data_IF_472874596430
#
_entry.id   IF_472874596430
#
_cell.length_a   1.000
_cell.length_b   1.000
_cell.length_c   1.000
_cell.angle_alpha   90.00
_cell.angle_beta   90.00
_cell.angle_gamma   90.00
#
_symmetry.space_group_name_H-M   'P 1'
#
loop_
_entity.id
_entity.type
_entity.pdbx_description
1 polymer ?
#
# COMPACT_ATOMS: atom_id res chain seq x y z
N UNK A 1 -12.51 9.10 -27.77
CA UNK A 1 -11.08 8.30 -26.54
C UNK A 1 -9.99 9.09 -27.83
N UNK A 2 -9.12 9.20 -26.90
CA UNK A 2 -7.87 9.52 -27.22
C UNK A 2 -7.14 8.38 -27.87
N UNK A 3 -6.33 8.43 -28.95
CA UNK A 3 -5.63 6.84 -29.22
C UNK A 3 -3.77 7.54 -28.27
N UNK A 4 -3.77 6.04 -27.62
CA UNK A 4 -2.63 6.48 -26.63
C UNK A 4 -0.97 6.79 -27.88
N UNK A 5 -1.32 5.81 -28.75
CA UNK A 5 0.19 5.76 -29.31
C UNK A 5 0.06 6.77 -30.27
N UNK A 6 -0.68 7.86 -31.11
CA UNK A 6 -0.82 8.54 -31.97
C UNK A 6 -1.13 10.00 -32.09
N UNK A 7 -2.44 10.28 -30.17
CA UNK A 7 -3.11 11.23 -30.06
C UNK A 7 -3.68 11.14 -30.94
N UNK A 8 -4.69 10.66 -31.73
CA UNK A 8 -5.91 10.59 -32.56
C UNK A 8 -7.20 11.01 -31.90
N UNK A 9 -8.07 11.45 -31.97
CA UNK A 9 -8.97 11.57 -31.49
C UNK A 9 -10.23 10.42 -32.32
N UNK A 10 -10.19 9.74 -31.86
CA UNK A 10 -11.53 8.36 -32.55
C UNK A 10 -12.49 8.24 -31.68
N UNK A 11 -13.93 8.46 -32.63
CA UNK A 11 -15.51 7.63 -31.70
C UNK A 11 -15.24 6.95 -30.92
N UNK A 12 -15.82 6.77 -29.47
CA UNK A 12 -15.84 5.86 -28.85
C UNK A 12 -15.77 4.34 -28.84
N UNK A 13 -16.51 4.47 -29.88
CA UNK A 13 -17.17 3.02 -30.64
C UNK A 13 -16.09 2.43 -31.32
N UNK A 14 -15.17 2.82 -31.46
CA UNK A 14 -14.04 2.20 -32.75
C UNK A 14 -13.00 1.30 -32.12
N UNK A 15 -12.78 -0.12 -32.25
CA UNK A 15 -12.45 -1.48 -31.80
C UNK A 15 -10.60 -0.84 -32.00
N UNK A 16 -10.11 0.00 -33.32
CA UNK A 16 -9.12 0.19 -33.93
C UNK A 16 -9.18 1.67 -34.16
N UNK A 17 -7.71 2.08 -34.01
CA UNK A 17 -7.47 3.64 -34.69
C UNK A 17 -7.60 3.83 -35.64
N UNK A 18 -8.33 4.63 -36.50
CA UNK A 18 -7.91 5.09 -37.59
C UNK A 18 -7.10 5.71 -38.36
N UNK A 19 -5.75 5.96 -37.97
CA UNK A 19 -4.74 6.71 -38.00
C UNK A 19 -3.84 5.62 -38.42
N UNK A 20 -3.50 4.85 -37.13
CA UNK A 20 -2.17 3.87 -36.96
C UNK A 20 -2.58 2.57 -36.55
N UNK A 21 -4.04 2.55 -36.68
CA UNK A 21 -4.47 1.11 -36.66
C UNK A 21 -4.50 0.35 -35.51
N UNK A 22 -4.01 0.67 -33.85
CA UNK A 22 -3.66 0.48 -33.20
C UNK A 22 -4.97 -0.13 -32.43
N UNK A 23 -4.89 -1.08 -31.33
CA UNK A 23 -6.10 -1.43 -31.17
C UNK A 23 -6.56 -0.63 -29.73
N UNK A 24 -7.94 -0.33 -29.55
CA UNK A 24 -8.01 0.75 -28.42
C UNK A 24 -9.19 0.01 -27.45
N UNK A 25 -9.31 -1.36 -27.61
CA UNK A 25 -9.72 -2.41 -26.49
C UNK A 25 -8.48 -2.43 -25.96
N UNK A 26 -7.20 -3.01 -25.87
CA UNK A 26 -6.31 -3.00 -24.92
C UNK A 26 -6.00 -2.62 -24.24
N UNK A 27 -5.63 -3.04 -23.05
CA UNK A 27 -5.13 -1.77 -22.01
C UNK A 27 -3.51 -1.37 -22.19
N UNK A 28 -3.36 -0.42 -22.31
CA UNK A 28 -1.99 -0.05 -22.00
C UNK A 28 -0.82 -0.44 -21.85
N UNK A 29 -0.02 -0.71 -22.41
CA UNK A 29 1.35 -1.86 -22.41
C UNK A 29 2.21 -1.28 -20.47
N UNK A 30 2.00 -0.09 -20.17
CA UNK A 30 2.45 0.09 -18.86
C UNK A 30 1.38 -0.13 -17.51
N UNK A 31 0.07 -0.62 -18.30
CA UNK A 31 -0.99 -0.77 -17.25
C UNK A 31 -0.98 -2.56 -16.05
N UNK A 32 -0.53 -2.41 -15.06
CA UNK A 32 0.13 -3.09 -13.99
C UNK A 32 -1.03 -4.90 -14.14
N UNK A 33 -0.34 -5.72 -14.15
CA UNK A 33 -1.03 -6.92 -13.61
C UNK A 33 -1.55 -7.49 -12.87
N UNK A 34 -1.97 -8.37 -12.62
CA UNK A 34 -2.13 -8.70 -10.91
C UNK A 34 -0.79 -9.29 -10.32
N UNK A 35 0.40 -9.92 -11.19
CA UNK A 35 1.83 -10.24 -10.86
C UNK A 35 2.33 -9.21 -10.64
N UNK A 36 2.32 -8.01 -11.51
CA UNK A 36 2.77 -6.99 -10.75
C UNK A 36 1.99 -6.36 -9.50
N UNK A 37 0.70 -6.17 -9.60
CA UNK A 37 0.29 -5.84 -7.55
C UNK A 37 0.94 -6.41 -6.77
N UNK A 38 0.95 -7.96 -7.24
CA UNK A 38 0.61 -9.00 -5.86
C UNK A 38 2.89 -8.65 -5.60
N UNK A 39 3.65 -8.38 -6.27
CA UNK A 39 4.95 -7.96 -5.97
C UNK A 39 4.96 -7.12 -5.46
N UNK A 40 4.43 -6.09 -5.86
CA UNK A 40 4.75 -4.26 -5.59
C UNK A 40 4.36 -4.22 -4.26
N UNK A 41 3.18 -5.01 -3.69
CA UNK A 41 2.53 -4.70 -2.27
C UNK A 41 3.15 -5.43 -1.38
N UNK A 42 3.42 -6.93 -2.16
CA UNK A 42 4.71 -8.10 -1.03
C UNK A 42 5.71 -7.04 -0.82
N UNK A 43 6.87 -5.76 -1.31
CA UNK A 43 7.48 -4.83 -1.22
C UNK A 43 6.99 -4.34 -0.14
N UNK A 44 5.94 -3.46 -0.55
CA UNK A 44 5.49 -2.37 0.03
C UNK A 44 5.38 -2.97 2.00
N UNK A 45 4.41 -3.79 2.25
CA UNK A 45 4.52 -4.37 3.58
C UNK A 45 5.42 -5.34 3.99
N UNK A 46 6.48 -5.71 2.97
CA UNK A 46 7.54 -6.05 3.89
C UNK A 46 8.52 -5.39 4.28
N UNK A 47 8.45 -3.99 3.43
CA UNK A 47 9.75 -3.01 3.67
C UNK A 47 8.67 -2.41 4.93
N UNK A 48 7.77 -1.80 5.62
CA UNK A 48 6.22 -1.28 6.21
C UNK A 48 6.79 -1.96 7.42
N UNK A 49 7.15 -3.29 7.70
CA UNK A 49 6.44 -4.84 8.48
C UNK A 49 8.50 -4.35 9.01
N UNK A 50 9.58 -4.25 7.83
CA UNK A 50 11.14 -4.71 8.58
C UNK A 50 11.29 -3.19 9.43
N UNK A 51 10.87 -1.64 8.75
CA UNK A 51 10.92 -0.14 9.49
C UNK A 51 9.93 -0.06 10.59
N UNK A 52 9.00 -0.87 11.17
CA UNK A 52 8.25 -0.95 11.99
C UNK A 52 9.02 -1.71 13.07
N UNK A 53 9.76 -2.81 12.69
CA UNK A 53 10.56 -3.43 14.05
C UNK A 53 11.96 -2.96 14.18
N UNK A 54 12.26 -2.31 13.04
CA UNK A 54 13.77 -1.53 13.57
C UNK A 54 13.67 -0.25 14.49
N UNK A 55 12.50 0.57 13.50
CA UNK A 55 12.16 1.39 14.92
C UNK A 55 11.62 1.15 16.32
N UNK A 56 11.31 0.06 16.44
CA UNK A 56 10.31 -0.03 17.90
C UNK A 56 11.69 -1.16 18.57
N UNK A 57 12.57 -1.52 17.84
CA UNK A 57 13.78 -1.92 18.82
C UNK A 57 14.63 -0.83 18.60
N UNK A 58 14.62 0.39 18.09
CA UNK A 58 15.78 1.83 17.97
C UNK A 58 15.05 2.47 19.41
N UNK A 59 13.51 2.39 19.40
CA UNK A 59 13.29 3.61 20.33
C UNK A 59 13.14 2.47 22.02
N UNK A 60 13.03 1.09 21.63
CA UNK A 60 13.18 0.46 22.77
C UNK A 60 14.87 0.38 24.18
N UNK A 61 15.33 1.23 23.07
CA UNK A 61 17.08 1.42 23.28
C UNK A 61 17.24 2.48 23.76
N UNK A 62 16.42 3.33 23.59
CA UNK A 62 16.83 5.12 24.60
C UNK A 62 16.81 4.91 25.66
N UNK A 63 17.01 5.86 26.54
CA UNK A 63 16.85 6.59 27.38
C UNK A 63 15.19 7.11 28.12
N UNK A 64 15.09 6.51 29.26
CA UNK A 64 13.85 7.52 29.39
C UNK A 64 14.29 9.12 29.44
N UNK A 65 13.25 9.82 29.01
CA UNK A 65 12.12 9.67 28.51
C UNK A 65 11.27 9.03 27.14
N UNK A 66 11.94 8.95 26.37
CA UNK A 66 12.29 8.59 25.08
C UNK A 66 12.29 7.44 24.29
N UNK A 67 12.48 6.49 25.21
CA UNK A 67 12.24 5.15 25.25
C UNK A 67 10.54 4.72 25.43
N UNK A 68 10.25 3.60 24.39
CA UNK A 68 8.71 3.42 24.47
C UNK A 68 7.85 2.58 25.58
N UNK A 69 7.05 4.18 25.65
CA UNK A 69 6.01 4.23 26.57
C UNK A 69 5.45 3.15 27.06
N UNK A 70 5.74 2.59 28.33
CA UNK A 70 4.23 1.04 28.41
C UNK A 70 3.44 1.88 29.12
N UNK A 71 1.77 1.44 28.55
CA UNK A 71 0.65 2.12 29.02
C UNK A 71 0.40 1.03 30.31
N UNK A 72 -0.06 1.84 31.97
CA UNK A 72 -0.66 0.94 32.56
C UNK A 72 -1.63 0.40 32.14
N UNK A 73 -2.06 -1.23 32.39
CA UNK A 73 -3.18 -2.09 32.36
C UNK A 73 -4.67 -1.00 33.00
N UNK A 74 -4.29 -0.22 34.08
CA UNK A 74 -5.25 0.28 34.68
C UNK A 74 -5.74 1.46 34.11
N UNK A 75 -4.83 2.10 33.23
CA UNK A 75 -5.20 2.85 32.80
C UNK A 75 -6.14 2.75 31.23
N UNK A 76 -6.05 1.59 30.53
CA UNK A 76 -6.75 0.99 29.35
C UNK A 76 -7.31 -0.23 29.54
N UNK A 77 -8.26 -0.30 30.58
CA UNK A 77 -8.41 -1.79 30.83
C UNK A 77 -9.68 -2.49 29.64
N UNK A 78 -10.06 -1.77 28.54
CA UNK A 78 -10.14 -2.41 27.21
C UNK A 78 -9.44 -2.53 26.70
N UNK A 79 -8.19 -2.35 26.54
CA UNK A 79 -7.18 -2.55 25.66
C UNK A 79 -6.20 -4.15 25.86
N UNK A 80 -6.51 -4.85 27.49
CA UNK A 80 -5.99 -5.89 27.96
C UNK A 80 -6.56 -6.32 29.61
N UNK A 81 -7.91 -6.56 28.71
CA UNK A 81 -9.19 -6.89 29.54
C UNK A 81 -8.84 -7.85 30.48
N UNK A 82 -7.97 -9.18 30.44
CA UNK A 82 -7.76 -10.07 31.19
C UNK A 82 -6.57 -9.67 31.98
N UNK A 83 -5.87 -8.97 31.81
CA UNK A 83 -4.73 -8.17 33.04
C UNK A 83 -4.92 -7.38 34.10
N UNK A 84 -6.40 -6.83 34.12
CA UNK A 84 -7.09 -6.28 35.26
C UNK A 84 -7.89 -7.27 36.51
N UNK A 85 -7.10 -7.07 37.72
CA UNK A 85 -7.90 -8.27 38.89
C UNK A 85 -9.72 -7.81 38.49
N UNK A 86 -10.64 -8.65 38.61
CA UNK A 86 -11.97 -8.54 38.91
C UNK A 86 -12.27 -7.54 40.36
N UNK A 87 -12.52 -6.34 40.09
CA UNK A 87 -12.96 -5.29 41.64
C UNK A 87 -14.38 -6.12 42.04
#
# INVERSE_FOLDING_TARGET
MKCLNCSQENRPTLKFCKKCGTDLTLPPVWFPDWKWHLKTLSWIYLTLIAAFFVISFALSKLPPPYDQRQIPPEMTPWLNPHKVPPQ
#
